data_IF_048207111013
#
_entry.id   IF_048207111013
#
_cell.length_a   1.000
_cell.length_b   1.000
_cell.length_c   1.000
_cell.angle_alpha   90.00
_cell.angle_beta   90.00
_cell.angle_gamma   90.00
#
_symmetry.space_group_name_H-M   'P 1'
#
loop_
_entity.id
_entity.type
_entity.pdbx_description
1 polymer ?
#
# COMPACT_ATOMS: atom_id res chain seq x y z
N UNK A 1 -53.38 -10.38 45.22
CA UNK A 1 -52.09 -10.67 45.63
C UNK A 1 -51.25 -9.73 44.76
N UNK A 2 -50.98 -8.65 44.86
CA UNK A 2 -51.10 -7.50 45.75
C UNK A 2 -49.71 -7.76 46.47
N UNK A 3 -48.67 -6.74 46.74
CA UNK A 3 -48.44 -5.27 46.71
C UNK A 3 -47.71 -4.85 45.59
N UNK A 4 -47.35 -3.45 45.68
CA UNK A 4 -47.29 -2.06 46.03
C UNK A 4 -46.07 -3.01 46.59
N UNK A 5 -45.03 -1.54 46.46
CA UNK A 5 -45.47 -0.07 46.00
C UNK A 5 -44.30 0.67 45.85
N UNK A 6 -43.83 1.86 45.55
CA UNK A 6 -43.45 3.15 45.97
C UNK A 6 -41.53 3.13 46.04
N UNK A 7 -40.70 3.88 44.81
CA UNK A 7 -41.00 5.04 44.49
C UNK A 7 -40.37 6.02 45.77
N UNK A 8 -39.22 6.67 45.09
CA UNK A 8 -38.88 7.68 46.14
C UNK A 8 -37.84 8.78 44.57
N UNK A 9 -38.46 10.02 44.39
CA UNK A 9 -38.25 10.77 43.55
C UNK A 9 -36.56 11.62 44.24
N UNK A 10 -35.46 12.48 43.47
CA UNK A 10 -35.55 13.46 43.50
C UNK A 10 -34.95 14.41 42.51
N UNK A 11 -35.43 15.59 42.11
CA UNK A 11 -34.96 16.28 40.93
C UNK A 11 -34.52 18.15 41.88
N UNK A 12 -33.14 18.29 40.75
CA UNK A 12 -32.16 19.16 40.39
C UNK A 12 -31.37 19.27 39.10
N UNK A 13 -31.42 20.33 38.64
CA UNK A 13 -32.48 21.41 38.69
C UNK A 13 -31.69 22.92 38.65
N UNK A 14 -30.91 23.20 38.03
CA UNK A 14 -30.58 25.25 37.96
C UNK A 14 -29.82 25.41 36.46
N UNK A 15 -29.91 26.44 35.92
CA UNK A 15 -30.14 27.00 34.79
C UNK A 15 -29.31 28.46 34.81
N UNK A 16 -28.99 28.72 33.93
CA UNK A 16 -28.87 30.11 33.37
C UNK A 16 -27.91 31.23 33.92
N UNK A 17 -26.77 31.67 33.93
CA UNK A 17 -26.31 33.22 33.32
C UNK A 17 -25.05 33.17 32.21
N UNK A 18 -25.10 33.84 30.81
CA UNK A 18 -25.84 35.21 30.28
C UNK A 18 -24.87 36.42 30.94
N UNK A 19 -24.30 36.88 30.24
CA UNK A 19 -23.48 38.22 30.22
C UNK A 19 -23.05 38.15 28.64
N UNK A 20 -23.24 39.43 27.70
CA UNK A 20 -23.70 40.70 27.60
C UNK A 20 -22.06 41.16 28.19
N UNK A 21 -21.56 41.49 26.75
CA UNK A 21 -21.26 42.46 25.42
C UNK A 21 -21.13 44.15 25.97
N UNK A 22 -20.41 44.34 25.19
CA UNK A 22 -19.78 46.29 25.06
C UNK A 22 -18.22 45.80 24.77
N UNK A 23 -17.91 46.86 23.80
CA UNK A 23 -18.80 47.90 22.69
C UNK A 23 -17.45 49.24 22.23
N UNK A 24 -17.62 49.08 20.66
CA UNK A 24 -16.55 50.08 20.06
C UNK A 24 -15.08 49.83 19.32
N UNK A 25 -14.99 50.51 18.21
CA UNK A 25 -15.03 51.40 17.30
C UNK A 25 -13.46 52.46 18.09
N UNK A 26 -13.37 53.10 17.53
CA UNK A 26 -12.35 53.55 16.15
C UNK A 26 -11.22 54.38 15.60
N UNK A 27 -10.78 54.33 14.54
CA UNK A 27 -11.25 54.64 13.16
C UNK A 27 -10.28 55.10 12.08
N UNK A 28 -10.46 54.91 10.97
CA UNK A 28 -9.24 55.30 9.32
C UNK A 28 -8.29 54.16 8.93
N UNK A 29 -8.23 54.64 7.66
CA UNK A 29 -8.79 55.56 6.42
C UNK A 29 -7.80 56.15 6.02
N UNK A 30 -7.56 56.70 4.26
CA UNK A 30 -8.56 56.01 2.87
C UNK A 30 -7.33 56.16 1.99
N UNK A 31 -7.99 55.89 1.03
CA UNK A 31 -7.39 56.01 -0.32
C UNK A 31 -6.48 55.25 -0.99
N UNK A 32 -6.43 54.83 -1.79
CA UNK A 32 -7.16 55.08 -3.42
C UNK A 32 -6.39 55.65 -4.54
N UNK A 33 -6.19 54.47 -5.78
CA UNK A 33 -5.91 55.16 -6.93
C UNK A 33 -6.11 53.63 -8.14
N UNK A 34 -7.72 53.26 -8.89
CA UNK A 34 -6.86 53.45 -10.09
C UNK A 34 -6.01 52.46 -11.16
N UNK A 35 -6.26 51.05 -11.59
CA UNK A 35 -6.17 50.96 -13.46
C UNK A 35 -5.06 50.90 -13.62
N UNK A 36 -4.26 50.07 -14.45
CA UNK A 36 -3.53 50.03 -15.96
C UNK A 36 -4.42 48.36 -16.35
N UNK A 37 -4.43 47.98 -17.46
CA UNK A 37 -5.10 47.01 -18.50
C UNK A 37 -3.81 47.02 -19.08
N UNK A 38 -3.10 45.20 -19.11
CA UNK A 38 -2.98 44.80 -20.75
C UNK A 38 -3.27 43.14 -20.72
N UNK A 39 -3.11 42.79 -22.15
CA UNK A 39 -3.42 41.82 -22.51
C UNK A 39 -3.01 40.93 -22.98
N UNK A 40 -3.38 39.17 -23.50
CA UNK A 40 -2.83 38.49 -24.11
C UNK A 40 -1.05 38.15 -24.45
N UNK A 41 -0.82 37.03 -23.50
CA UNK A 41 0.17 36.50 -24.78
C UNK A 41 -0.28 34.62 -24.09
N UNK A 42 -0.09 33.83 -25.32
CA UNK A 42 -0.37 32.29 -24.95
C UNK A 42 0.29 31.42 -24.99
N UNK A 43 0.86 30.42 -24.34
CA UNK A 43 2.00 29.41 -24.27
C UNK A 43 1.58 28.44 -23.60
N UNK A 44 1.77 27.14 -24.17
CA UNK A 44 2.00 25.41 -23.49
C UNK A 44 2.45 25.19 -21.97
N UNK A 45 2.05 24.33 -21.33
CA UNK A 45 2.46 24.05 -20.05
C UNK A 45 3.81 23.70 -19.46
N UNK A 46 4.23 23.89 -18.54
CA UNK A 46 5.53 23.65 -17.94
C UNK A 46 5.31 23.18 -16.54
N UNK A 47 4.85 21.78 -16.36
CA UNK A 47 5.54 20.78 -15.70
C UNK A 47 6.69 20.68 -15.72
N UNK A 48 7.48 21.51 -14.30
CA UNK A 48 8.33 20.93 -14.16
C UNK A 48 9.23 20.05 -14.12
N UNK A 49 10.06 19.48 -14.75
CA UNK A 49 11.20 18.00 -14.90
C UNK A 49 11.88 17.72 -13.16
N UNK A 50 11.12 17.43 -12.17
CA UNK A 50 12.11 16.99 -11.07
C UNK A 50 13.76 16.05 -11.40
N UNK A 51 14.13 16.89 -11.60
CA UNK A 51 15.41 16.57 -11.87
C UNK A 51 16.59 16.43 -10.13
N UNK A 52 16.54 15.02 -9.94
CA UNK A 52 17.56 14.97 -9.13
C UNK A 52 18.35 13.33 -9.35
N UNK A 53 19.38 13.21 -9.96
CA UNK A 53 20.40 12.33 -10.71
C UNK A 53 20.16 12.15 -12.13
N UNK A 54 20.91 12.53 -13.06
CA UNK A 54 21.01 11.61 -14.23
C UNK A 54 21.10 10.91 -14.77
N UNK A 55 20.62 9.25 -13.94
CA UNK A 55 20.84 8.09 -13.92
C UNK A 55 19.82 6.79 -13.70
N UNK A 56 18.58 8.17 -13.44
CA UNK A 56 17.23 6.91 -13.03
C UNK A 56 16.98 6.82 -15.09
N UNK A 57 16.32 5.44 -14.82
CA UNK A 57 15.37 4.75 -15.87
C UNK A 57 14.18 5.63 -16.15
N UNK A 58 14.29 5.98 -17.68
CA UNK A 58 12.89 7.00 -17.93
C UNK A 58 11.92 5.37 -18.42
N UNK A 59 10.56 5.69 -17.76
CA UNK A 59 9.78 4.52 -17.92
C UNK A 59 8.27 5.02 -17.95
N UNK A 60 7.87 4.99 -19.63
CA UNK A 60 6.48 5.38 -19.68
C UNK A 60 5.07 4.83 -19.00
N UNK A 61 4.29 5.32 -18.44
CA UNK A 61 3.09 5.09 -17.54
C UNK A 61 2.15 5.74 -18.88
N UNK A 62 0.82 4.68 -18.98
CA UNK A 62 -0.56 5.27 -19.44
C UNK A 62 -1.23 5.54 -18.27
N UNK A 63 -2.48 5.93 -18.66
CA UNK A 63 -3.45 6.36 -17.82
C UNK A 63 -3.55 5.83 -16.58
N UNK A 64 -3.84 4.26 -16.97
CA UNK A 64 -3.60 3.76 -15.94
C UNK A 64 -2.76 3.38 -14.39
N UNK A 65 -1.72 4.01 -15.21
CA UNK A 65 -0.24 4.11 -14.07
C UNK A 65 0.23 2.99 -14.55
N UNK A 66 0.25 2.04 -15.24
CA UNK A 66 0.88 0.75 -16.06
C UNK A 66 2.13 1.72 -16.95
N UNK A 67 2.86 0.43 -16.65
CA UNK A 67 4.26 0.91 -17.24
C UNK A 67 4.08 0.43 -18.72
N UNK A 68 4.37 0.44 -19.95
CA UNK A 68 3.71 0.24 -21.39
C UNK A 68 5.17 0.75 -22.18
N UNK A 69 5.62 0.82 -21.47
CA UNK A 69 7.70 0.68 -22.55
C UNK A 69 8.05 -0.17 -22.94
N UNK A 70 8.97 -0.59 -23.78
CA UNK A 70 9.35 -2.10 -23.59
C UNK A 70 10.74 -2.32 -22.46
N UNK A 71 11.09 -1.14 -21.04
CA UNK A 71 11.05 -1.23 -20.02
C UNK A 71 10.65 -1.87 -18.97
N UNK A 72 9.18 -1.76 -19.43
CA UNK A 72 8.14 -2.34 -18.39
C UNK A 72 8.33 -3.54 -17.73
N UNK A 73 8.96 -4.61 -18.39
CA UNK A 73 9.37 -5.74 -18.19
C UNK A 73 10.33 -6.20 -17.08
N UNK A 74 11.56 -5.09 -17.17
CA UNK A 74 12.61 -4.72 -16.61
C UNK A 74 12.56 -4.06 -15.26
N UNK A 75 11.33 -3.12 -15.11
CA UNK A 75 11.02 -2.34 -13.63
C UNK A 75 10.08 -3.03 -13.26
N UNK A 76 9.26 -4.01 -13.97
CA UNK A 76 8.28 -4.82 -13.17
C UNK A 76 9.26 -5.78 -12.12
N UNK A 77 10.07 -6.77 -12.72
CA UNK A 77 11.56 -6.89 -12.19
C UNK A 77 12.13 -6.62 -11.31
N UNK A 78 12.70 -5.25 -11.32
CA UNK A 78 13.39 -4.46 -10.41
C UNK A 78 12.48 -4.09 -9.14
N UNK A 79 11.08 -3.64 -9.53
CA UNK A 79 10.43 -3.40 -8.72
C UNK A 79 9.84 -4.73 -7.43
N UNK A 80 10.06 -6.03 -8.08
CA UNK A 80 10.17 -7.71 -7.36
C UNK A 80 10.94 -8.23 -6.69
N UNK A 81 12.25 -7.23 -7.03
CA UNK A 81 13.65 -7.54 -6.38
C UNK A 81 14.13 -6.93 -5.47
N UNK A 82 13.69 -5.71 -5.23
CA UNK A 82 14.07 -4.10 -4.31
C UNK A 82 13.00 -4.78 -3.27
N UNK A 83 11.29 -5.19 -3.68
CA UNK A 83 10.40 -5.84 -2.39
C UNK A 83 10.89 -6.85 -2.10
N UNK A 84 11.72 -8.15 -2.53
CA UNK A 84 12.60 -8.64 -1.88
C UNK A 84 13.45 -8.58 -1.03
N UNK A 85 14.25 -7.58 -1.28
CA UNK A 85 15.45 -7.54 -0.68
C UNK A 85 14.99 -6.54 0.52
N UNK A 86 13.96 -5.80 0.94
CA UNK A 86 13.47 -5.21 1.98
C UNK A 86 12.36 -5.66 2.62
N UNK A 87 11.66 -6.33 2.46
CA UNK A 87 10.64 -7.50 3.24
C UNK A 87 10.88 -8.80 3.35
N UNK A 88 11.16 -8.73 4.65
CA UNK A 88 11.21 -10.36 4.87
C UNK A 88 9.99 -11.11 4.49
N UNK A 89 10.30 -12.34 4.26
CA UNK A 89 9.33 -13.11 4.61
C UNK A 89 8.72 -13.72 5.39
N UNK A 90 9.21 -13.60 6.99
CA UNK A 90 8.54 -13.80 7.93
C UNK A 90 7.16 -12.98 8.00
N UNK A 91 7.46 -11.45 8.11
CA UNK A 91 6.48 -11.13 8.60
C UNK A 91 5.01 -11.26 7.33
N UNK A 92 3.61 -11.58 8.18
CA UNK A 92 2.96 -12.42 8.05
C UNK A 92 2.18 -11.95 6.42
N UNK A 93 1.66 -10.55 6.49
CA UNK A 93 0.85 -9.73 6.00
C UNK A 93 1.29 -8.34 5.51
N UNK A 94 0.48 -8.00 4.58
CA UNK A 94 1.74 -6.96 3.93
C UNK A 94 1.05 -5.51 4.84
N UNK A 95 -0.03 -5.75 5.58
CA UNK A 95 -0.60 -4.95 6.19
C UNK A 95 0.25 -4.56 7.51
N UNK A 96 1.07 -5.97 7.93
CA UNK A 96 2.00 -5.49 8.94
C UNK A 96 3.42 -5.24 8.88
N UNK A 97 3.71 -5.06 7.46
CA UNK A 97 4.95 -4.52 7.38
C UNK A 97 5.04 -3.08 7.54
N UNK A 98 6.32 -2.80 8.28
CA UNK A 98 6.63 -1.29 8.32
C UNK A 98 6.14 -0.57 7.84
N UNK A 99 5.99 0.98 7.83
CA UNK A 99 6.10 1.93 7.36
C UNK A 99 7.06 2.39 6.48
N UNK A 100 8.71 2.52 7.11
CA UNK A 100 9.72 2.69 6.80
C UNK A 100 10.19 1.77 5.80
N UNK A 101 9.96 0.42 5.73
CA UNK A 101 10.45 -0.59 4.48
C UNK A 101 9.52 -0.17 3.47
N UNK A 102 8.20 0.23 3.42
CA UNK A 102 7.68 0.58 2.32
C UNK A 102 8.12 2.04 1.74
N UNK A 103 8.52 2.92 2.48
CA UNK A 103 8.99 4.43 2.08
C UNK A 103 10.50 3.60 1.69
N UNK A 104 11.04 2.83 1.92
CA UNK A 104 12.90 2.34 1.93
C UNK A 104 12.60 1.75 0.20
N UNK A 105 11.70 1.09 0.34
CA UNK A 105 11.01 0.41 -1.20
C UNK A 105 10.78 1.28 -2.43
N UNK A 106 10.10 2.30 -1.86
CA UNK A 106 9.80 3.33 -2.83
C UNK A 106 10.88 4.46 -2.99
N UNK A 107 11.81 4.80 -2.05
CA UNK A 107 13.14 5.07 -2.65
C UNK A 107 13.93 4.69 -3.46
N UNK A 108 14.30 3.07 -3.39
CA UNK A 108 14.99 2.48 -4.16
C UNK A 108 14.72 2.48 -5.36
N UNK A 109 12.89 2.64 -5.52
CA UNK A 109 12.65 2.39 -6.84
C UNK A 109 12.63 3.82 -7.76
N UNK A 110 12.20 4.88 -6.64
CA UNK A 110 13.17 6.21 -7.05
C UNK A 110 14.20 6.30 -7.38
N UNK A 111 14.80 5.81 -6.64
CA UNK A 111 16.54 5.89 -7.93
C UNK A 111 17.11 5.15 -8.70
N UNK A 112 16.52 4.03 -8.78
CA UNK A 112 16.54 3.48 -10.15
C UNK A 112 15.88 3.99 -11.49
N UNK A 113 14.89 4.27 -11.19
CA UNK A 113 13.45 4.45 -11.98
C UNK A 113 12.90 6.19 -11.95
N UNK A 114 12.98 6.64 -13.08
CA UNK A 114 12.25 8.01 -13.12
C UNK A 114 10.66 7.91 -12.29
N UNK A 115 9.95 7.80 -11.78
CA UNK A 115 8.58 7.85 -11.24
C UNK A 115 7.84 8.23 -10.83
N UNK A 116 6.65 9.42 -11.18
CA UNK A 116 6.23 10.06 -10.49
C UNK A 116 5.17 9.60 -8.70
N UNK A 117 5.46 10.69 -7.90
CA UNK A 117 4.71 10.08 -6.86
C UNK A 117 3.33 9.88 -6.69
N UNK A 118 2.45 9.93 -8.07
CA UNK A 118 0.96 9.61 -7.89
C UNK A 118 1.22 8.20 -8.33
N UNK A 119 2.31 7.69 -8.87
CA UNK A 119 1.86 6.45 -8.64
C UNK A 119 2.80 5.32 -7.76
N UNK A 120 3.47 5.94 -6.78
CA UNK A 120 3.89 5.47 -5.50
C UNK A 120 2.40 4.00 -5.21
N UNK A 121 2.07 4.21 -5.14
CA UNK A 121 0.34 3.68 -4.42
C UNK A 121 0.43 2.21 -5.57
N UNK A 122 0.71 2.59 -6.73
CA UNK A 122 0.17 1.22 -7.85
C UNK A 122 1.73 1.15 -7.85
N UNK A 123 3.18 1.29 -7.51
CA UNK A 123 4.15 0.32 -7.15
C UNK A 123 4.33 -0.32 -5.73
N UNK A 124 3.85 0.22 -4.75
CA UNK A 124 3.66 -0.63 -3.77
C UNK A 124 2.34 -1.69 -3.65
N UNK A 125 1.75 -1.81 -4.30
CA UNK A 125 0.25 -2.64 -5.10
C UNK A 125 1.37 -3.68 -5.95
N UNK A 126 2.18 -3.35 -6.61
CA UNK A 126 3.04 -3.94 -7.44
C UNK A 126 4.00 -5.09 -6.99
N UNK A 127 4.50 -3.91 -5.84
CA UNK A 127 5.12 -4.79 -4.71
C UNK A 127 5.05 -5.93 -3.93
N UNK A 128 3.82 -5.49 -3.42
CA UNK A 128 2.91 -6.38 -2.63
C UNK A 128 2.52 -7.91 -3.25
N UNK A 129 2.35 -7.48 -4.81
CA UNK A 129 2.12 -8.79 -5.64
C UNK A 129 3.26 -9.59 -5.52
N UNK A 130 4.13 -9.02 -5.83
CA UNK A 130 5.76 -10.01 -5.97
C UNK A 130 5.91 -10.67 -5.07
N UNK A 131 5.83 -9.71 -3.94
CA UNK A 131 6.81 -10.38 -2.55
C UNK A 131 5.78 -11.44 -2.11
N UNK A 132 4.26 -11.33 -2.13
CA UNK A 132 3.03 -12.41 -2.07
C UNK A 132 3.33 -13.83 -3.22
N UNK A 133 3.98 -13.59 -4.08
CA UNK A 133 4.10 -14.47 -5.20
C UNK A 133 5.61 -15.09 -4.85
N UNK A 134 6.30 -14.32 -4.16
CA UNK A 134 7.66 -14.87 -3.77
C UNK A 134 7.81 -15.87 -2.61
N UNK A 135 6.71 -15.66 -1.67
CA UNK A 135 6.34 -15.87 -0.39
C UNK A 135 5.65 -17.42 -0.84
N UNK A 136 4.39 -17.41 -1.96
CA UNK A 136 4.25 -18.94 -2.69
C UNK A 136 5.02 -19.92 -3.14
N UNK A 137 6.02 -19.17 -3.81
CA UNK A 137 7.10 -19.89 -4.61
C UNK A 137 8.19 -20.62 -3.49
N UNK A 138 8.20 -20.02 -2.41
CA UNK A 138 9.11 -20.10 -0.73
C UNK A 138 7.93 -21.18 0.13
N UNK A 139 6.54 -21.55 0.04
CA UNK A 139 6.19 -22.34 0.47
C UNK A 139 6.10 -23.42 -0.45
N UNK A 140 6.17 -23.67 -1.95
CA UNK A 140 6.28 -24.88 -2.25
C UNK A 140 7.47 -25.47 -1.71
N UNK A 141 8.85 -24.82 -1.49
CA UNK A 141 9.82 -25.10 -1.39
C UNK A 141 9.99 -25.66 0.00
N UNK A 142 8.90 -25.15 1.13
CA UNK A 142 8.69 -26.16 2.36
C UNK A 142 8.03 -27.20 2.23
N UNK A 143 7.08 -26.67 1.20
CA UNK A 143 5.97 -28.30 0.49
C UNK A 143 6.83 -29.60 0.39
N UNK A 144 7.94 -29.19 0.18
CA UNK A 144 8.64 -30.30 -0.78
C UNK A 144 9.62 -31.48 0.42
N UNK A 145 9.27 -30.98 1.59
CA UNK A 145 10.08 -31.25 2.84
C UNK A 145 9.15 -31.61 3.85
N UNK A 146 8.96 -33.00 4.53
CA UNK A 146 7.89 -33.62 5.08
C UNK A 146 8.80 -32.73 6.65
N UNK A 147 9.43 -33.29 7.26
CA UNK A 147 9.98 -32.31 8.54
C UNK A 147 10.29 -30.86 8.73
N UNK A 148 9.49 -30.46 9.71
CA UNK A 148 10.16 -29.10 10.32
C UNK A 148 11.62 -28.57 9.90
N UNK A 149 12.57 -29.90 11.18
CA UNK A 149 14.24 -29.56 11.09
C UNK A 149 14.66 -29.39 9.76
N UNK A 150 14.29 -30.58 8.88
CA UNK A 150 14.73 -30.28 7.24
C UNK A 150 14.64 -29.01 6.70
N UNK A 151 13.29 -28.07 6.69
CA UNK A 151 12.91 -26.89 6.18
C UNK A 151 13.63 -26.43 6.62
N UNK A 152 14.06 -26.02 7.89
CA UNK A 152 14.61 -25.09 8.76
C UNK A 152 16.34 -24.81 8.39
N UNK A 153 16.52 -26.06 7.97
CA UNK A 153 17.83 -26.36 7.32
C UNK A 153 18.01 -26.08 5.78
N UNK A 154 17.23 -25.75 5.20
CA UNK A 154 17.24 -25.00 3.72
C UNK A 154 17.81 -23.71 3.21
N UNK A 155 18.72 -23.33 2.90
CA UNK A 155 19.32 -22.31 2.81
C UNK A 155 18.54 -21.66 1.16
N UNK A 156 18.19 -20.71 1.63
CA UNK A 156 17.37 -20.03 0.42
C UNK A 156 18.33 -18.86 -0.18
N UNK A 157 18.74 -18.89 -0.80
CA UNK A 157 19.76 -17.69 -1.62
C UNK A 157 18.65 -16.55 -2.11
N UNK A 158 19.72 -15.04 -1.31
CA UNK A 158 18.78 -13.75 -0.96
C UNK A 158 17.88 -13.95 -0.05
N UNK A 159 17.91 -15.03 0.98
CA UNK A 159 17.30 -15.05 2.67
C UNK A 159 18.27 -15.16 3.70
N UNK A 160 17.95 -14.42 5.05
CA UNK A 160 18.98 -14.78 6.10
C UNK A 160 18.28 -16.22 6.55
N UNK A 161 19.09 -16.96 7.08
CA UNK A 161 18.73 -17.69 8.41
C UNK A 161 17.32 -17.18 9.11
N UNK A 162 17.45 -16.70 9.83
CA UNK A 162 16.66 -15.74 10.65
C UNK A 162 14.97 -15.85 10.04
N UNK A 163 15.32 -14.73 9.07
CA UNK A 163 14.14 -14.72 8.48
C UNK A 163 13.50 -15.59 7.84
N UNK A 164 14.28 -17.19 7.70
CA UNK A 164 13.81 -18.33 6.62
C UNK A 164 12.93 -19.36 7.85
N UNK A 165 13.60 -18.97 8.86
CA UNK A 165 13.13 -19.83 10.41
C UNK A 165 12.05 -19.21 10.49
N UNK A 166 11.85 -18.00 10.78
CA UNK A 166 10.69 -17.40 11.24
C UNK A 166 9.60 -17.54 10.22
N UNK A 167 9.66 -17.52 9.15
CA UNK A 167 9.16 -18.09 8.03
C UNK A 167 7.94 -19.47 7.96
N UNK A 168 9.27 -20.20 8.03
CA UNK A 168 9.02 -22.20 8.50
C UNK A 168 8.10 -22.42 9.51
N UNK A 169 8.20 -21.46 10.72
CA UNK A 169 7.77 -21.62 12.02
C UNK A 169 6.17 -20.95 11.56
N UNK A 170 6.26 -19.51 10.96
CA UNK A 170 4.74 -19.13 11.06
C UNK A 170 3.90 -19.72 10.06
N UNK A 171 4.71 -20.36 8.91
CA UNK A 171 3.68 -21.39 8.38
C UNK A 171 3.52 -23.07 8.64
N UNK A 172 4.32 -23.58 9.57
CA UNK A 172 4.06 -24.58 10.34
C UNK A 172 3.31 -24.60 11.27
N UNK A 173 2.57 -23.61 11.71
CA UNK A 173 1.13 -23.34 12.82
C UNK A 173 0.06 -24.06 12.01
N UNK A 174 -1.01 -24.58 13.02
CA UNK A 174 -2.20 -25.66 12.43
C UNK A 174 -2.62 -24.21 12.02
N UNK A 175 -3.15 -23.01 12.69
CA UNK A 175 -3.62 -22.13 12.16
C UNK A 175 -3.53 -22.11 10.43
N UNK A 176 -2.56 -21.58 10.27
CA UNK A 176 -1.91 -21.59 8.52
C UNK A 176 -2.61 -22.98 8.20
N UNK A 177 -1.77 -24.14 7.81
CA UNK A 177 -2.39 -25.09 7.52
C UNK A 177 -3.94 -24.97 7.64
N UNK A 178 -5.10 -24.85 8.26
CA UNK A 178 -6.58 -25.17 8.19
C UNK A 178 -6.48 -24.14 7.39
N UNK A 179 -6.06 -23.14 7.77
CA UNK A 179 -6.36 -21.38 6.78
C UNK A 179 -6.29 -21.71 4.80
N UNK A 180 -5.47 -22.75 4.70
CA UNK A 180 -4.64 -23.18 3.54
C UNK A 180 -5.98 -24.65 3.16
N UNK A 181 -5.84 -25.51 4.06
CA UNK A 181 -7.57 -26.27 3.48
C UNK A 181 -8.54 -26.20 3.36
N UNK A 182 -9.01 -25.01 4.01
CA UNK A 182 -10.39 -24.17 3.55
C UNK A 182 -10.10 -23.62 2.03
N UNK A 183 -9.02 -22.77 1.94
CA UNK A 183 -8.86 -22.79 0.87
C UNK A 183 -8.95 -23.44 -0.67
N UNK A 184 -7.74 -24.74 -0.50
CA UNK A 184 -8.35 -25.55 -1.05
C UNK A 184 -9.13 -26.41 -1.08
N UNK A 185 -9.90 -26.48 -0.41
CA UNK A 185 -11.43 -27.35 -0.33
C UNK A 185 -12.50 -26.34 -1.05
N UNK A 186 -12.68 -24.99 -1.04
CA UNK A 186 -12.95 -24.62 -1.77
C UNK A 186 -12.93 -24.15 -2.93
N UNK A 187 -11.66 -24.14 -3.20
CA UNK A 187 -11.46 -24.01 -4.36
C UNK A 187 -11.76 -25.16 -5.48
N UNK A 188 -11.40 -26.53 -4.82
CA UNK A 188 -12.14 -27.69 -6.01
C UNK A 188 -13.61 -27.77 -5.67
N UNK A 189 -14.12 -26.55 -5.27
CA UNK A 189 -16.30 -26.20 -5.04
C UNK A 189 -16.31 -25.35 -6.12
N UNK A 190 -15.40 -24.88 -6.95
CA UNK A 190 -15.27 -24.14 -8.23
C UNK A 190 -15.64 -24.35 -9.56
N UNK A 191 -17.14 -24.46 -9.50
CA UNK A 191 -17.08 -25.04 -10.66
C UNK A 191 -16.91 -24.08 -12.19
N UNK A 192 -17.14 -22.84 -12.20
CA UNK A 192 -16.54 -22.39 -13.45
C UNK A 192 -15.54 -21.44 -13.60
N UNK A 193 -14.62 -21.60 -13.71
CA UNK A 193 -13.23 -21.43 -14.52
C UNK A 193 -13.73 -19.64 -15.40
N UNK A 194 -13.65 -19.20 -14.84
CA UNK A 194 -13.66 -17.70 -15.53
C UNK A 194 -12.20 -17.40 -16.42
N UNK A 195 -11.75 -17.31 -17.55
CA UNK A 195 -10.87 -17.50 -18.34
C UNK A 195 -10.71 -16.62 -19.16
N UNK A 196 -10.80 -15.09 -18.65
CA UNK A 196 -10.57 -14.01 -19.37
C UNK A 196 -9.09 -13.47 -20.33
N UNK A 197 -8.89 -14.64 -20.74
CA UNK A 197 -7.23 -14.76 -21.38
C UNK A 197 -7.30 -13.86 -22.66
N UNK A 198 -6.17 -12.89 -23.11
CA UNK A 198 -5.76 -12.37 -24.48
C UNK A 198 -5.83 -12.89 -25.08
N UNK A 199 -6.32 -12.84 -26.13
CA UNK A 199 -6.55 -13.85 -27.36
C UNK A 199 -5.72 -13.33 -27.70
N UNK A 200 -4.10 -14.03 -28.69
CA UNK A 200 -3.41 -13.56 -29.49
C UNK A 200 -3.62 -13.84 -30.78
N UNK A 201 -4.24 -12.64 -31.52
CA UNK A 201 -4.53 -12.99 -32.75
C UNK A 201 -2.99 -12.69 -33.92
N UNK A 202 -3.04 -14.01 -34.34
CA UNK A 202 -1.77 -13.87 -35.45
C UNK A 202 -2.40 -13.74 -36.05
N UNK A 203 -1.79 -12.78 -37.40
CA UNK A 203 -1.96 -12.37 -38.52
C UNK A 203 -0.81 -13.18 -39.48
#
# INVERSE_FOLDING_TARGET
MSGDGVNRVNSAGNTSTRNHVDDNHASGGSQGNTIIENQSDGSQGNTSPLNQSGTQKIIIFNEYGQPVDIGSTQFSSAVGMIAKAHCPPGIEDWRRVPKNIKEDIWKSVKNEYQVPEIYKDKILKKANSAWRNWKRELRKICDRVETVAERKSIVVEAIKKEDWEAFVDLHSTNEDQARRDSGRNARKKVKILHTTGRKVVRG
#
